data_IF_689591709586
#
_entry.id   IF_689591709586
#
_cell.length_a   1.000
_cell.length_b   1.000
_cell.length_c   1.000
_cell.angle_alpha   90.00
_cell.angle_beta   90.00
_cell.angle_gamma   90.00
#
_symmetry.space_group_name_H-M   'P 1'
#
loop_
_entity.id
_entity.type
_entity.pdbx_description
1 polymer ?
#
# COMPACT_ATOMS: atom_id res chain seq x y z
N UNK A 1 -7.91 3.09 -4.91
CA UNK A 1 -7.51 1.85 -4.58
C UNK A 1 -7.05 0.89 -4.86
N UNK A 2 -7.81 0.30 -5.89
CA UNK A 2 -7.97 -0.69 -6.34
C UNK A 2 -6.80 -0.71 -7.64
N UNK A 3 -6.48 0.37 -8.72
CA UNK A 3 -5.96 0.73 -9.85
C UNK A 3 -4.45 0.60 -8.87
N UNK A 4 -4.16 1.03 -7.97
CA UNK A 4 -2.40 1.59 -7.15
C UNK A 4 -2.24 -0.21 -6.62
N UNK A 5 -3.45 -0.79 -5.75
CA UNK A 5 -2.98 -2.20 -5.49
C UNK A 5 -2.57 -3.08 -6.88
N UNK A 6 -3.44 -3.16 -7.71
CA UNK A 6 -3.17 -3.62 -9.09
C UNK A 6 -1.73 -3.02 -9.83
N UNK A 7 -1.59 -1.80 -9.79
CA UNK A 7 -0.03 -1.50 -10.32
C UNK A 7 1.21 -1.94 -9.71
N UNK A 8 0.82 -2.12 -8.32
CA UNK A 8 2.53 -2.16 -7.49
C UNK A 8 2.49 -4.31 -7.54
N UNK A 9 1.13 -5.07 -7.81
CA UNK A 9 1.05 -6.51 -8.00
C UNK A 9 1.64 -6.76 -9.43
N UNK A 10 1.23 -6.09 -9.93
CA UNK A 10 1.91 -5.86 -11.63
C UNK A 10 3.26 -5.21 -11.98
N UNK A 11 3.79 -4.43 -10.82
CA UNK A 11 5.42 -3.80 -10.89
C UNK A 11 5.81 -5.27 -10.11
N UNK A 12 5.91 -5.29 -9.09
CA UNK A 12 6.40 -6.29 -8.39
C UNK A 12 6.61 -7.59 -9.34
N UNK A 13 5.93 -8.07 -9.95
CA UNK A 13 5.52 -9.75 -11.17
C UNK A 13 6.65 -9.10 -12.23
N UNK A 14 6.11 -8.06 -12.65
CA UNK A 14 7.72 -8.05 -13.78
C UNK A 14 8.70 -7.37 -13.31
N UNK A 15 9.04 -7.34 -12.39
CA UNK A 15 10.20 -7.19 -11.91
C UNK A 15 10.92 -8.47 -11.09
N UNK A 16 10.12 -9.24 -10.87
CA UNK A 16 10.73 -10.53 -10.48
C UNK A 16 11.10 -11.48 -11.63
N UNK A 17 10.29 -11.37 -12.64
CA UNK A 17 10.97 -11.86 -13.70
C UNK A 17 12.10 -11.72 -14.51
N UNK A 18 12.71 -10.61 -14.11
CA UNK A 18 13.53 -9.22 -14.27
C UNK A 18 15.23 -10.21 -13.46
N UNK A 19 14.38 -10.60 -12.51
CA UNK A 19 15.41 -11.19 -11.60
C UNK A 19 16.83 -11.82 -12.42
N UNK A 20 16.22 -12.96 -13.12
CA UNK A 20 17.08 -14.21 -13.16
C UNK A 20 17.93 -13.92 -14.31
N UNK A 21 18.25 -12.32 -14.89
CA UNK A 21 18.44 -11.41 -15.96
C UNK A 21 20.33 -10.70 -15.34
N UNK A 22 19.64 -10.65 -14.02
CA UNK A 22 20.73 -9.69 -13.16
C UNK A 22 21.73 -10.79 -12.87
N UNK A 23 23.00 -10.35 -12.35
CA UNK A 23 23.68 -10.85 -11.56
C UNK A 23 23.94 -10.11 -9.97
N UNK A 24 24.15 -11.06 -9.06
CA UNK A 24 24.93 -10.27 -7.71
C UNK A 24 24.15 -9.19 -6.98
N UNK A 25 24.71 -8.44 -6.76
CA UNK A 25 24.32 -7.35 -5.67
C UNK A 25 22.66 -6.46 -6.71
N UNK A 26 22.67 -6.52 -8.12
CA UNK A 26 21.52 -5.86 -8.66
C UNK A 26 20.39 -6.66 -8.34
N UNK A 27 20.64 -8.07 -8.41
CA UNK A 27 19.30 -9.05 -8.45
C UNK A 27 18.78 -8.81 -7.01
N UNK A 28 19.74 -9.29 -6.34
CA UNK A 28 19.52 -8.57 -4.57
C UNK A 28 18.85 -6.94 -4.29
N UNK A 29 19.38 -6.22 -5.02
CA UNK A 29 18.30 -4.88 -4.58
C UNK A 29 16.80 -5.27 -5.34
N UNK A 30 16.88 -6.20 -6.73
CA UNK A 30 15.71 -6.00 -7.15
C UNK A 30 14.71 -7.11 -6.63
N UNK A 31 15.14 -7.96 -5.92
CA UNK A 31 14.20 -9.11 -5.02
C UNK A 31 13.56 -8.45 -3.98
N UNK A 32 14.61 -7.25 -3.31
CA UNK A 32 14.66 -6.36 -1.95
C UNK A 32 13.14 -5.50 -2.36
N UNK A 33 12.89 -4.89 -3.62
CA UNK A 33 12.47 -3.70 -4.13
C UNK A 33 10.67 -4.61 -4.63
N UNK A 34 10.89 -5.75 -5.33
CA UNK A 34 10.30 -6.64 -5.41
C UNK A 34 9.12 -7.06 -4.04
N UNK A 35 9.75 -7.68 -2.91
CA UNK A 35 9.73 -7.85 -1.45
C UNK A 35 8.93 -6.55 -0.66
N UNK A 36 9.55 -5.10 -1.27
CA UNK A 36 8.50 -3.98 -0.55
C UNK A 36 7.10 -4.29 -1.27
N UNK A 37 7.30 -3.97 -2.61
CA UNK A 37 5.95 -3.73 -3.16
C UNK A 37 4.97 -4.80 -2.91
N UNK A 38 5.01 -5.72 -2.61
CA UNK A 38 4.65 -7.35 -1.82
C UNK A 38 3.83 -6.74 -0.55
N UNK A 39 4.53 -6.39 -0.25
CA UNK A 39 4.14 -5.83 1.58
C UNK A 39 3.59 -4.86 1.25
N UNK A 40 3.84 -3.81 0.91
CA UNK A 40 2.81 -2.39 0.46
C UNK A 40 1.35 -2.83 -0.35
N UNK A 41 1.49 -3.75 -1.03
CA UNK A 41 0.42 -4.54 -1.70
C UNK A 41 -0.52 -5.12 -0.43
N UNK A 42 -0.22 -6.24 0.24
CA UNK A 42 -1.00 -6.76 0.86
C UNK A 42 -1.78 -5.57 2.03
N UNK A 43 -0.23 -4.71 2.60
CA UNK A 43 -1.13 -3.83 3.05
C UNK A 43 -2.04 -3.14 3.35
N UNK A 44 -2.07 -2.60 1.72
CA UNK A 44 -3.04 -1.64 1.04
C UNK A 44 -4.55 -2.73 0.88
N UNK A 45 -4.00 -3.83 0.68
CA UNK A 45 -5.60 -4.59 0.57
C UNK A 45 -5.89 -4.90 2.03
N UNK A 46 -5.54 -5.14 3.14
CA UNK A 46 -5.53 -4.94 4.30
C UNK A 46 -6.43 -3.84 5.16
N UNK A 47 -5.96 -2.66 4.61
CA UNK A 47 -6.49 -1.71 4.64
C UNK A 47 -7.86 -1.05 4.28
N UNK A 48 -8.07 -1.98 2.66
CA UNK A 48 -9.06 -1.39 1.65
C UNK A 48 -10.18 -2.39 2.33
N UNK A 49 -10.18 -3.71 3.10
CA UNK A 49 -10.97 -4.71 3.80
C UNK A 49 -11.45 -4.22 5.18
N UNK A 50 -10.80 -3.53 5.57
CA UNK A 50 -10.90 -2.67 7.17
C UNK A 50 -11.72 -1.68 6.97
N UNK A 51 -11.71 -0.69 5.37
CA UNK A 51 -12.25 0.32 5.29
C UNK A 51 -14.05 -0.34 4.84
N UNK A 52 -14.02 -1.62 3.57
CA UNK A 52 -15.06 -1.80 3.74
C UNK A 52 -16.34 -2.31 4.75
N UNK A 53 -15.58 -3.25 5.35
CA UNK A 53 -15.91 -3.88 6.77
C UNK A 53 -16.32 -2.21 7.96
N UNK A 54 -16.16 -1.22 7.96
CA UNK A 54 -15.92 -0.23 9.28
C UNK A 54 -17.69 0.05 8.84
N UNK A 55 -18.55 0.39 10.50
CA UNK A 55 -19.13 1.13 10.14
C UNK A 55 -19.41 2.67 9.85
N UNK A 56 -19.18 2.75 9.07
CA UNK A 56 -19.16 4.06 8.34
C UNK A 56 -20.19 4.27 7.09
N UNK A 57 -20.48 5.48 6.87
CA UNK A 57 -21.13 6.28 5.79
C UNK A 57 -20.95 5.62 3.95
N UNK A 58 -21.20 5.22 3.75
CA UNK A 58 -21.20 4.69 2.66
C UNK A 58 -21.34 5.73 1.18
N UNK A 59 -19.54 6.07 1.22
CA UNK A 59 -18.98 7.35 -0.51
C UNK A 59 -18.21 6.08 -1.50
N UNK A 60 -19.04 7.32 -2.56
CA UNK A 60 -18.30 6.64 -3.81
C UNK A 60 -17.33 7.51 -4.60
N UNK A 61 -15.93 6.90 -4.59
CA UNK A 61 -14.82 7.49 -5.40
C UNK A 61 -13.99 6.82 -6.05
N UNK A 62 -14.57 7.93 -7.20
CA UNK A 62 -14.29 6.51 -8.65
C UNK A 62 -15.14 6.09 -8.64
N UNK A 63 -14.48 5.10 -9.64
CA UNK A 63 -15.20 3.03 -9.43
C UNK A 63 -15.65 2.31 -8.21
N UNK A 64 -15.12 2.75 -7.17
CA UNK A 64 -14.98 2.59 -5.54
C UNK A 64 -16.03 2.72 -5.22
N UNK A 65 -17.09 1.96 -4.41
CA UNK A 65 -17.89 2.02 -3.49
C UNK A 65 -17.22 1.79 -2.10
N UNK A 66 -16.86 2.48 -1.05
CA UNK A 66 -15.92 2.77 0.13
C UNK A 66 -17.17 3.02 1.32
N UNK A 67 -16.46 2.80 2.73
CA UNK A 67 -17.41 3.14 3.88
C UNK A 67 -16.16 4.60 4.47
N UNK A 68 -16.92 5.49 4.31
CA UNK A 68 -15.87 6.56 6.33
C UNK A 68 -16.96 6.45 6.95
N UNK A 69 -15.64 5.93 7.59
CA UNK A 69 -15.91 6.29 9.84
C UNK A 69 -15.11 7.71 10.08
N UNK A 70 -15.36 8.31 10.32
CA UNK A 70 -15.20 9.71 11.05
C UNK A 70 -13.94 8.56 12.54
N UNK A 71 -14.07 7.69 13.69
CA UNK A 71 -13.46 7.59 14.27
C UNK A 71 -12.41 7.15 13.44
N UNK A 72 -12.55 5.96 11.90
CA UNK A 72 -11.26 5.75 11.37
C UNK A 72 -10.18 6.84 10.67
N UNK A 73 -10.82 7.77 10.11
CA UNK A 73 -10.18 8.82 10.04
C UNK A 73 -9.65 9.59 10.76
N UNK A 74 -9.91 9.81 11.96
CA UNK A 74 -8.95 10.61 13.06
C UNK A 74 -7.96 9.73 13.62
N UNK A 75 -8.06 8.31 13.51
CA UNK A 75 -7.28 7.45 14.08
C UNK A 75 -5.88 7.47 12.80
N UNK A 76 -6.50 7.85 11.06
CA UNK A 76 -5.08 7.72 10.43
C UNK A 76 -4.82 9.28 10.24
N UNK A 77 -5.74 10.30 11.50
CA UNK A 77 -4.69 11.72 10.97
C UNK A 77 -3.48 11.47 12.09
N UNK A 78 -3.79 10.85 13.22
CA UNK A 78 -3.01 10.72 14.52
C UNK A 78 -1.82 9.87 13.85
N UNK A 79 -1.90 8.80 12.91
CA UNK A 79 -0.79 8.32 12.20
C UNK A 79 -0.14 9.16 11.42
N UNK A 80 -0.32 9.81 10.66
CA UNK A 80 -0.55 10.53 9.25
C UNK A 80 0.79 11.75 10.59
N UNK A 81 0.29 12.43 10.94
CA UNK A 81 0.90 13.17 12.49
C UNK A 81 2.28 12.72 12.68
N UNK A 82 1.98 11.12 13.39
CA UNK A 82 3.02 10.60 13.71
C UNK A 82 4.59 10.31 13.07
N UNK A 83 4.21 10.05 11.98
CA UNK A 83 4.78 9.58 10.39
C UNK A 83 5.87 11.04 10.47
N UNK A 84 4.65 12.06 10.36
CA UNK A 84 5.53 13.41 10.06
C UNK A 84 6.45 14.15 10.89
N UNK A 85 6.36 13.66 12.33
CA UNK A 85 7.15 13.82 13.52
C UNK A 85 8.16 13.01 13.41
N UNK A 86 8.34 12.00 13.04
CA UNK A 86 9.22 11.26 13.53
C UNK A 86 10.17 11.22 11.57
N UNK A 87 9.71 11.69 10.67
CA UNK A 87 10.44 12.35 9.29
C UNK A 87 11.15 13.62 9.48
N UNK A 88 10.76 14.51 10.82
CA UNK A 88 10.94 15.90 10.95
C UNK A 88 12.57 14.99 12.20
N UNK A 89 12.40 14.64 12.77
CA UNK A 89 13.86 14.12 13.95
C UNK A 89 14.96 12.96 12.99
N UNK A 90 14.78 12.74 11.87
CA UNK A 90 15.65 12.45 10.99
C UNK A 90 16.50 13.50 9.70
#
# INVERSE_FOLDING_TARGET
>A
MLNLIDARRCAAEYLNECIPLLDGEKADFLNEIVSLYRKITAQLSTFRNKLKTSDGESIHYNDINTKISTSFLKEQAELLESILQAKKKL
#
